data_IF_637819206221
#
_entry.id   IF_637819206221
#
_cell.length_a   1.000
_cell.length_b   1.000
_cell.length_c   1.000
_cell.angle_alpha   90.00
_cell.angle_beta   90.00
_cell.angle_gamma   90.00
#
_symmetry.space_group_name_H-M   'P 1'
#
loop_
_entity.id
_entity.type
_entity.pdbx_description
1 polymer ?
#
# COMPACT_ATOMS: atom_id res chain seq x y z
N UNK A 1 -23.52 -10.16 0.18
CA UNK A 1 -21.74 -10.35 -0.50
C UNK A 1 -21.76 -10.14 -1.78
N UNK A 2 -20.71 -10.25 -2.52
CA UNK A 2 -20.65 -9.94 -4.15
C UNK A 2 -19.27 -11.00 -4.51
N UNK A 3 -19.30 -11.86 -4.99
CA UNK A 3 -18.19 -12.55 -5.50
C UNK A 3 -18.15 -13.63 -6.78
N UNK A 4 -17.32 -13.57 -7.81
CA UNK A 4 -16.86 -13.66 -8.82
C UNK A 4 -15.95 -14.51 -9.41
N UNK A 5 -15.04 -14.69 -8.30
CA UNK A 5 -13.72 -15.06 -8.38
C UNK A 5 -13.40 -16.95 -9.03
N UNK A 6 -14.70 -17.34 -8.74
CA UNK A 6 -14.42 -19.32 -8.98
C UNK A 6 -15.50 -19.53 -10.83
N UNK A 7 -15.26 -20.70 -11.59
CA UNK A 7 -15.57 -20.96 -12.40
C UNK A 7 -17.48 -21.15 -12.18
N UNK A 8 -17.42 -21.53 -11.08
CA UNK A 8 -18.90 -22.20 -10.66
C UNK A 8 -19.62 -21.08 -9.95
N UNK A 9 -19.38 -19.95 -9.99
CA UNK A 9 -20.19 -18.64 -9.84
C UNK A 9 -21.55 -18.24 -10.24
N UNK A 10 -22.96 -18.27 -9.55
CA UNK A 10 -24.02 -18.35 -9.66
C UNK A 10 -24.06 -18.20 -11.12
N UNK A 11 -24.85 -18.72 -12.23
CA UNK A 11 -25.15 -18.36 -13.50
C UNK A 11 -24.15 -17.89 -13.93
N UNK A 12 -22.81 -17.73 -13.86
CA UNK A 12 -21.64 -17.77 -14.70
C UNK A 12 -21.49 -16.02 -14.49
N UNK A 13 -22.09 -15.33 -13.49
CA UNK A 13 -22.07 -13.79 -13.43
C UNK A 13 -21.20 -13.86 -11.93
N UNK A 14 -22.34 -13.98 -10.40
CA UNK A 14 -21.72 -13.94 -9.38
C UNK A 14 -22.29 -14.30 -8.41
N UNK A 15 -22.12 -14.44 -7.15
CA UNK A 15 -22.82 -15.38 -6.10
C UNK A 15 -23.08 -14.00 -5.28
N UNK A 16 -24.01 -13.77 -4.73
CA UNK A 16 -24.77 -12.17 -4.04
C UNK A 16 -25.28 -12.70 -3.00
N UNK A 17 -25.78 -14.00 -2.53
CA UNK A 17 -26.19 -14.14 -1.35
C UNK A 17 -25.47 -15.15 -0.33
N UNK A 18 -25.41 -16.45 -1.40
CA UNK A 18 -24.54 -17.44 -0.72
C UNK A 18 -23.78 -18.17 -2.25
N UNK A 19 -22.56 -18.37 -1.73
CA UNK A 19 -21.53 -18.85 -2.69
C UNK A 19 -22.02 -20.20 -3.38
N UNK A 20 -21.80 -21.00 -4.33
CA UNK A 20 -21.78 -22.01 -5.12
C UNK A 20 -21.25 -22.57 -3.73
N UNK A 21 -20.16 -22.61 -3.76
CA UNK A 21 -19.10 -23.20 -2.90
C UNK A 21 -19.19 -23.50 -1.54
N UNK A 22 -20.88 -22.70 -0.86
CA UNK A 22 -21.14 -22.62 0.80
C UNK A 22 -20.34 -21.35 1.25
N UNK A 23 -19.65 -20.94 0.88
CA UNK A 23 -19.21 -19.23 1.33
C UNK A 23 -20.44 -18.61 1.93
N UNK A 24 -20.73 -17.81 3.29
CA UNK A 24 -21.54 -17.17 3.36
C UNK A 24 -21.28 -15.58 3.39
N UNK A 25 -21.85 -14.63 3.56
CA UNK A 25 -21.51 -13.04 3.75
C UNK A 25 -20.83 -12.44 3.92
N UNK A 26 -20.64 -13.28 5.59
CA UNK A 26 -19.68 -12.62 6.90
C UNK A 26 -18.09 -13.49 6.40
N UNK A 27 -18.39 -14.64 5.82
CA UNK A 27 -17.04 -15.01 5.31
C UNK A 27 -16.33 -14.45 4.04
N UNK A 28 -17.42 -14.05 2.83
CA UNK A 28 -16.87 -13.01 1.78
C UNK A 28 -16.48 -11.68 2.52
N UNK A 29 -17.13 -10.63 3.80
CA UNK A 29 -16.93 -10.04 4.26
C UNK A 29 -15.66 -10.00 5.04
N UNK A 30 -15.20 -10.89 5.09
CA UNK A 30 -13.92 -10.43 6.06
C UNK A 30 -12.83 -11.02 5.13
N UNK A 31 -13.22 -12.04 3.90
CA UNK A 31 -11.96 -11.90 2.83
C UNK A 31 -11.65 -10.80 2.24
N UNK A 32 -12.87 -9.81 2.07
CA UNK A 32 -12.82 -8.59 1.25
C UNK A 32 -11.94 -8.15 2.40
N UNK A 33 -12.36 -7.51 3.52
CA UNK A 33 -11.80 -6.57 4.67
C UNK A 33 -10.10 -6.76 4.68
N UNK A 34 -9.74 -8.14 4.51
CA UNK A 34 -8.65 -9.03 4.13
C UNK A 34 -8.36 -8.42 3.21
N UNK A 35 -8.27 -8.26 2.04
CA UNK A 35 -7.90 -8.12 0.62
C UNK A 35 -7.95 -6.89 0.66
N UNK A 36 -8.84 -5.37 0.79
CA UNK A 36 -8.46 -4.11 1.16
C UNK A 36 -7.29 -3.88 2.34
N UNK A 37 -6.65 -4.80 3.48
CA UNK A 37 -5.86 -4.36 4.06
C UNK A 37 -4.66 -5.09 3.60
N UNK A 38 -4.37 -5.92 2.73
CA UNK A 38 -3.81 -6.68 1.63
C UNK A 38 -3.10 -5.38 0.49
N UNK A 39 -3.82 -4.91 0.25
CA UNK A 39 -3.68 -3.75 -0.80
C UNK A 39 -3.21 -2.38 -0.12
N UNK A 40 -3.77 -1.81 1.30
CA UNK A 40 -2.78 -0.96 1.64
C UNK A 40 -1.49 -1.36 2.20
N UNK A 41 -1.29 -2.55 2.80
CA UNK A 41 -0.11 -2.69 2.97
C UNK A 41 1.00 -2.98 2.05
N UNK A 42 0.42 -3.36 0.85
CA UNK A 42 1.15 -3.54 -0.48
C UNK A 42 1.60 -1.84 -0.98
N UNK A 43 0.97 -0.94 -0.37
CA UNK A 43 1.49 -0.13 -0.86
C UNK A 43 2.16 0.56 -0.54
N UNK A 44 2.39 0.74 0.76
CA UNK A 44 3.74 1.36 2.08
C UNK A 44 4.83 0.30 1.62
N UNK A 45 4.77 -1.30 0.99
CA UNK A 45 5.90 -1.68 1.16
C UNK A 45 6.44 -2.03 -0.29
N UNK A 46 5.82 -1.34 -0.86
CA UNK A 46 6.18 -1.12 -2.84
C UNK A 46 7.67 0.26 -1.96
N UNK A 47 6.90 1.31 -1.72
CA UNK A 47 7.76 1.93 -1.40
C UNK A 47 9.17 1.90 -0.66
N UNK A 48 9.01 0.89 0.41
CA UNK A 48 10.05 0.67 1.21
C UNK A 48 11.06 0.01 0.54
N UNK A 49 10.53 -0.83 -0.16
CA UNK A 49 11.44 -1.97 -0.82
C UNK A 49 12.45 -1.07 -2.05
N UNK A 50 11.39 0.35 -2.96
CA UNK A 50 12.11 0.82 -3.54
C UNK A 50 13.58 1.65 -2.43
N UNK A 51 13.69 1.76 -1.24
CA UNK A 51 14.60 2.28 -0.20
C UNK A 51 15.37 1.02 -0.14
N UNK A 52 14.96 0.12 -0.44
CA UNK A 52 15.84 -1.48 -0.34
C UNK A 52 15.82 -2.15 1.19
N UNK A 53 14.05 -2.06 1.21
CA UNK A 53 13.93 -2.36 2.74
C UNK A 53 13.13 -3.75 2.39
N UNK A 54 13.43 -4.65 2.20
CA UNK A 54 12.40 -5.85 2.36
C UNK A 54 12.78 -6.73 3.76
N UNK A 55 11.33 -7.29 3.92
CA UNK A 55 11.26 -8.32 5.16
C UNK A 55 10.38 -9.63 4.68
N UNK A 56 10.92 -10.65 5.41
CA UNK A 56 10.57 -12.09 4.80
C UNK A 56 9.64 -12.54 5.46
N UNK A 57 9.08 -11.55 6.85
CA UNK A 57 8.07 -12.57 7.53
C UNK A 57 6.47 -11.42 6.65
N UNK A 58 6.56 -10.11 6.79
CA UNK A 58 5.49 -9.50 5.82
C UNK A 58 5.85 -10.11 4.53
N UNK A 59 6.45 -10.28 3.58
CA UNK A 59 6.44 -11.25 2.39
C UNK A 59 5.48 -12.29 2.60
N UNK A 60 6.01 -13.56 3.69
CA UNK A 60 5.18 -14.60 3.55
C UNK A 60 3.76 -14.44 4.53
N UNK A 61 3.26 -13.27 4.62
CA UNK A 61 2.07 -12.63 5.35
C UNK A 61 1.33 -12.71 4.15
N UNK A 62 1.72 -11.58 3.04
CA UNK A 62 1.20 -11.15 1.99
C UNK A 62 1.12 -12.79 1.12
N UNK A 63 1.64 -13.28 1.45
CA UNK A 63 1.21 -14.80 0.76
C UNK A 63 0.03 -15.53 0.90
N UNK A 64 0.43 -15.43 2.65
CA UNK A 64 -0.58 -16.36 3.04
C UNK A 64 -2.18 -15.40 3.14
N UNK A 65 -2.07 -14.08 3.31
CA UNK A 65 -3.40 -13.54 3.26
C UNK A 65 -4.01 -14.04 2.21
N UNK A 66 -3.38 -13.37 1.02
CA UNK A 66 -3.79 -13.51 -0.41
C UNK A 66 -4.67 -15.35 -0.30
N UNK A 67 -3.65 -16.16 -0.09
CA UNK A 67 -3.66 -17.36 0.48
C UNK A 67 -5.68 -18.02 0.89
N UNK A 68 -5.57 -17.28 1.84
CA UNK A 68 -6.70 -17.75 2.50
C UNK A 68 -8.06 -17.21 1.91
N UNK A 69 -7.88 -16.34 0.79
CA UNK A 69 -8.78 -15.76 -0.02
C UNK A 69 -9.58 -16.90 -1.00
N UNK A 70 -8.69 -17.51 -1.05
CA UNK A 70 -8.92 -18.52 -2.65
C UNK A 70 -9.83 -19.06 -2.37
N UNK A 71 -10.54 -20.21 -3.02
CA UNK A 71 -11.90 -19.97 -3.24
C UNK A 71 -11.93 -21.75 -2.84
N UNK A 72 -12.63 -22.04 -1.74
CA UNK A 72 -12.23 -23.67 -0.95
C UNK A 72 -11.26 -23.85 -0.03
N UNK A 73 -10.42 -22.53 0.27
CA UNK A 73 -9.34 -22.37 1.57
C UNK A 73 -9.67 -22.20 2.63
N UNK A 74 -10.24 -21.36 3.10
CA UNK A 74 -10.65 -20.77 4.52
C UNK A 74 -12.23 -20.19 4.73
N UNK A 75 -13.19 -20.44 5.45
CA UNK A 75 -14.44 -20.65 5.90
C UNK A 75 -14.34 -20.13 7.43
N UNK A 76 -13.53 -20.21 7.77
CA UNK A 76 -13.40 -20.35 9.83
C UNK A 76 -13.22 -18.48 9.82
N UNK A 77 -14.58 -18.25 10.55
CA UNK A 77 -15.19 -16.66 10.67
C UNK A 77 -13.80 -15.87 11.32
N UNK A 78 -13.66 -16.82 12.58
CA UNK A 78 -12.43 -16.30 13.97
C UNK A 78 -10.90 -16.71 13.23
N UNK A 79 -10.46 -17.64 12.71
CA UNK A 79 -9.86 -17.55 11.84
C UNK A 79 -9.36 -15.83 10.85
N UNK A 80 -10.55 -15.86 9.95
CA UNK A 80 -10.34 -14.97 9.00
C UNK A 80 -10.39 -13.48 9.65
N UNK A 81 -11.02 -13.57 11.01
CA UNK A 81 -10.70 -12.37 11.81
C UNK A 81 -9.40 -12.07 12.53
N UNK A 82 -8.56 -12.68 12.66
CA UNK A 82 -7.11 -12.98 13.15
C UNK A 82 -6.40 -12.46 12.18
N UNK A 83 -6.38 -13.59 10.83
CA UNK A 83 -5.49 -12.48 9.69
C UNK A 83 -5.78 -11.25 9.65
N UNK A 84 -6.82 -10.55 9.64
CA UNK A 84 -7.25 -9.01 9.74
C UNK A 84 -6.87 -8.26 10.59
N UNK A 85 -6.61 -9.11 11.73
CA UNK A 85 -5.68 -8.07 13.06
C UNK A 85 -4.13 -8.54 12.89
N UNK A 86 -3.94 -9.52 12.26
CA UNK A 86 -1.97 -9.41 11.86
C UNK A 86 -2.22 -9.06 10.45
N UNK A 87 -3.08 -8.54 9.83
CA UNK A 87 -2.81 -7.81 8.65
C UNK A 87 -2.24 -6.47 9.33
N UNK A 88 -3.02 -5.91 9.77
CA UNK A 88 -2.98 -4.80 11.03
C UNK A 88 -1.94 -4.26 11.80
N UNK A 89 -1.31 -5.73 11.90
CA UNK A 89 0.14 -5.65 12.90
C UNK A 89 1.53 -5.88 12.16
N UNK A 90 1.28 -6.56 10.30
CA UNK A 90 1.82 -6.52 9.20
C UNK A 90 2.25 -4.76 8.76
N UNK A 91 0.70 -4.39 8.56
CA UNK A 91 1.04 -2.92 8.21
C UNK A 91 1.83 -2.14 9.01
N UNK A 92 2.06 -2.28 10.26
CA UNK A 92 2.98 -1.41 11.25
C UNK A 92 4.02 -1.59 10.84
N UNK A 93 4.49 -2.48 10.89
CA UNK A 93 6.12 -2.75 10.61
C UNK A 93 6.08 -2.77 9.11
N UNK A 94 5.67 -2.75 7.89
CA UNK A 94 5.78 -1.91 6.81
C UNK A 94 6.35 -0.37 7.16
N UNK A 95 5.32 0.17 7.80
CA UNK A 95 5.65 1.30 7.95
C UNK A 95 6.61 1.68 8.58
N UNK A 96 6.77 1.05 9.70
CA UNK A 96 8.21 1.36 10.17
C UNK A 96 9.30 0.92 9.24
N UNK A 97 9.52 -0.48 8.79
CA UNK A 97 10.66 -0.40 7.21
C UNK A 97 10.39 0.98 6.55
N UNK A 98 9.54 1.48 5.92
CA UNK A 98 9.54 2.41 5.84
C UNK A 98 9.89 4.12 5.99
N UNK A 99 9.65 4.17 7.03
CA UNK A 99 10.35 5.12 8.03
C UNK A 99 11.52 4.88 7.95
N UNK A 100 12.18 3.83 8.26
CA UNK A 100 13.70 3.78 8.55
C UNK A 100 14.14 3.94 7.54
N UNK A 101 13.86 2.94 5.94
CA UNK A 101 14.38 3.48 4.57
C UNK A 101 14.37 5.31 4.18
N UNK A 102 13.38 5.73 4.66
CA UNK A 102 13.35 7.56 4.61
C UNK A 102 14.72 8.28 5.44
N UNK A 103 14.54 7.54 6.73
CA UNK A 103 15.88 8.36 8.07
C UNK A 103 17.02 7.88 7.06
N UNK A 104 17.10 6.77 6.97
CA UNK A 104 18.69 6.05 6.41
C UNK A 104 19.65 6.61 5.03
N UNK A 105 17.88 6.75 4.12
CA UNK A 105 18.46 8.06 3.10
C UNK A 105 18.36 8.96 2.89
N UNK A 106 17.62 10.03 3.44
CA UNK A 106 17.20 11.51 3.82
C UNK A 106 17.64 11.83 4.82
N UNK A 107 17.87 11.30 5.81
CA UNK A 107 18.04 12.12 7.11
C UNK A 107 16.35 12.09 7.97
N UNK A 108 16.47 12.12 9.23
CA UNK A 108 15.68 12.26 10.44
C UNK A 108 14.76 13.61 10.53
N UNK A 109 13.66 14.01 9.62
CA UNK A 109 13.58 15.11 9.37
C UNK A 109 13.05 16.02 10.35
N UNK A 110 13.34 17.17 10.24
CA UNK A 110 13.77 18.11 11.52
C UNK A 110 12.79 19.66 10.98
N UNK A 111 12.10 20.33 11.87
CA UNK A 111 11.72 21.38 12.32
C UNK A 111 11.99 22.35 11.10
N UNK A 112 11.98 22.65 9.84
CA UNK A 112 12.05 23.23 8.36
C UNK A 112 10.80 24.63 8.43
N UNK A 113 11.63 25.62 7.82
CA UNK A 113 10.35 26.74 6.62
C UNK A 113 10.55 26.64 5.41
N UNK A 114 9.26 26.43 5.54
CA UNK A 114 8.68 26.34 3.57
C UNK A 114 8.21 27.48 3.42
N UNK A 115 8.78 28.12 2.04
CA UNK A 115 8.44 28.88 1.38
C UNK A 115 7.37 28.87 0.63
N UNK A 116 6.19 29.42 0.56
CA UNK A 116 5.03 29.18 -0.01
C UNK A 116 5.21 30.84 -0.58
N UNK A 117 5.21 30.11 -2.38
CA UNK A 117 4.91 31.37 -3.66
C UNK A 117 5.26 30.39 -5.05
N UNK A 118 6.30 31.68 -5.69
CA UNK A 118 6.45 30.99 -6.84
C UNK A 118 7.60 31.97 -6.99
N UNK A 119 8.63 31.53 -7.82
CA UNK A 119 10.06 31.80 -8.00
C UNK A 119 9.66 32.02 -10.10
N UNK A 120 10.04 32.96 -10.53
CA UNK A 120 10.53 33.59 -11.90
C UNK A 120 11.33 32.40 -12.44
N UNK A 121 10.18 31.95 -13.80
CA UNK A 121 11.23 30.69 -14.82
C UNK A 121 10.35 29.43 -14.55
N UNK A 122 11.01 28.81 -15.48
CA UNK A 122 10.18 27.23 -15.71
C UNK A 122 9.98 26.53 -14.60
N UNK A 123 8.87 25.80 -14.40
CA UNK A 123 8.66 25.02 -12.97
C UNK A 123 8.13 23.48 -13.14
N UNK A 124 8.63 22.84 -12.31
CA UNK A 124 7.81 21.46 -12.01
C UNK A 124 7.15 21.19 -10.76
N UNK A 125 5.95 20.77 -10.73
CA UNK A 125 5.47 20.72 -9.41
C UNK A 125 5.29 19.13 -9.69
N UNK A 126 5.58 18.95 -8.12
CA UNK A 126 5.93 17.05 -7.84
C UNK A 126 4.94 16.72 -7.01
N UNK A 127 4.00 15.95 -6.79
CA UNK A 127 2.84 15.69 -6.06
C UNK A 127 3.04 14.22 -5.82
N UNK A 128 2.26 13.63 -4.74
CA UNK A 128 2.56 12.16 -4.40
C UNK A 128 2.95 12.36 -2.95
N UNK A 129 4.20 11.15 -3.27
CA UNK A 129 4.67 10.42 -1.71
C UNK A 129 6.01 9.87 -1.95
N UNK A 130 6.22 9.94 -2.81
CA UNK A 130 7.57 9.04 -3.50
C UNK A 130 8.86 9.77 -3.36
N UNK A 131 9.88 9.70 -2.77
CA UNK A 131 11.01 10.65 -2.10
C UNK A 131 11.91 10.31 -3.29
N UNK A 132 12.08 9.40 -3.75
CA UNK A 132 13.23 8.65 -4.83
C UNK A 132 12.87 9.48 -5.89
N UNK A 133 11.55 9.76 -6.29
CA UNK A 133 11.03 10.17 -7.72
C UNK A 133 11.13 11.77 -7.82
N UNK A 134 11.00 12.01 -6.36
CA UNK A 134 11.72 13.36 -6.65
C UNK A 134 13.16 13.68 -6.20
N UNK A 135 13.94 12.50 -5.53
CA UNK A 135 15.45 12.93 -5.60
C UNK A 135 15.76 12.96 -7.20
N UNK A 136 15.37 11.94 -8.07
CA UNK A 136 15.75 11.89 -9.60
C UNK A 136 15.22 12.92 -10.20
N UNK A 137 14.26 13.71 -10.16
CA UNK A 137 13.97 15.02 -10.23
C UNK A 137 15.07 16.41 -10.14
N UNK A 138 14.76 16.10 -8.79
CA UNK A 138 16.26 17.18 -8.22
C UNK A 138 17.56 17.08 -9.06
N UNK A 139 17.78 15.44 -9.31
CA UNK A 139 19.37 15.34 -9.78
C UNK A 139 19.46 15.45 -11.54
N UNK A 140 18.63 15.49 -11.92
CA UNK A 140 18.21 16.06 -13.44
C UNK A 140 18.04 17.31 -13.76
N UNK A 141 17.40 17.69 -12.90
CA UNK A 141 17.58 19.22 -13.20
C UNK A 141 18.70 19.81 -12.71
N UNK A 142 19.75 19.54 -11.74
CA UNK A 142 20.68 20.56 -10.95
C UNK A 142 21.97 20.90 -11.87
N UNK A 143 21.61 22.30 -12.11
CA UNK A 143 22.65 23.03 -12.59
C UNK A 143 21.79 23.78 -14.06
N UNK A 144 20.51 23.48 -13.71
CA UNK A 144 19.25 24.04 -15.00
C UNK A 144 18.77 25.09 -14.47
N UNK A 145 17.95 25.82 -15.23
CA UNK A 145 17.03 27.26 -14.82
C UNK A 145 15.72 26.61 -14.39
N UNK A 146 15.36 25.20 -14.16
CA UNK A 146 14.27 24.78 -13.80
C UNK A 146 13.93 25.02 -12.23
N UNK A 147 12.75 25.43 -11.41
CA UNK A 147 12.72 25.52 -10.38
C UNK A 147 11.79 24.43 -10.13
N UNK A 148 11.80 23.37 -8.74
CA UNK A 148 11.47 22.47 -8.72
C UNK A 148 10.50 22.50 -7.61
N UNK A 149 9.19 22.74 -7.39
CA UNK A 149 7.92 23.16 -6.31
C UNK A 149 7.39 21.56 -5.90
N UNK A 150 6.82 20.88 -4.58
CA UNK A 150 5.99 20.62 -3.72
C UNK A 150 4.50 20.53 -3.76
N UNK A 151 3.77 19.45 -4.16
CA UNK A 151 2.56 19.77 -3.79
C UNK A 151 2.08 18.31 -2.68
N UNK A 152 0.67 18.86 -2.40
CA UNK A 152 0.48 17.88 -1.48
C UNK A 152 1.20 17.31 -0.32
N UNK A 153 1.21 15.73 -0.19
CA UNK A 153 1.74 15.19 0.36
C UNK A 153 3.14 14.96 0.18
N UNK A 154 3.89 15.47 -1.01
CA UNK A 154 5.23 16.03 -1.12
C UNK A 154 5.67 17.03 0.11
N UNK A 155 4.77 17.77 0.83
CA UNK A 155 5.02 19.30 1.82
C UNK A 155 6.24 18.77 2.78
N UNK A 156 6.21 16.73 3.38
CA UNK A 156 7.55 16.98 3.84
C UNK A 156 8.55 16.48 3.46
N UNK A 157 9.26 16.43 2.11
CA UNK A 157 9.99 16.25 1.41
C UNK A 157 11.63 16.99 1.52
#
# INVERSE_FOLDING_TARGET
MYCNQCEQTYRGIACESVGVCGKDEDVESLQQILLYGLKGMASYAHHARRLGKVDEEVDAFMEEGLFATVTNVNFDQAALFELILECGRMNLKVMEMLNDGHVERYGQPSPATVYEGTKEGPGILVTGHDMLDLENILNQVEGTDINVYTHGEMLPA
#
